data_IF_426616089534
#
_entry.id   IF_426616089534
#
_cell.length_a   1.000
_cell.length_b   1.000
_cell.length_c   1.000
_cell.angle_alpha   90.00
_cell.angle_beta   90.00
_cell.angle_gamma   90.00
#
_symmetry.space_group_name_H-M   'P 1'
#
loop_
_entity.id
_entity.type
_entity.pdbx_description
1 polymer ?
#
# COMPACT_ATOMS: atom_id res chain seq x y z
N UNK A 1 17.07 10.26 -17.55
CA UNK A 1 16.51 9.94 -18.55
C UNK A 1 15.80 11.28 -19.24
N UNK A 2 16.55 12.37 -19.39
CA UNK A 2 15.89 13.46 -20.19
C UNK A 2 15.10 12.77 -21.65
N UNK A 3 14.07 12.90 -21.10
CA UNK A 3 13.45 12.59 -22.82
C UNK A 3 12.57 14.23 -22.72
N UNK A 4 13.27 14.30 -24.39
CA UNK A 4 12.82 15.59 -25.34
C UNK A 4 11.58 15.55 -25.82
N UNK A 5 10.86 14.75 -25.03
CA UNK A 5 9.29 14.90 -25.56
C UNK A 5 8.35 15.18 -24.14
N UNK A 6 8.90 15.14 -22.92
CA UNK A 6 8.49 14.66 -21.53
C UNK A 6 8.49 16.37 -21.25
N UNK A 7 7.49 16.83 -20.96
CA UNK A 7 7.94 18.69 -20.84
C UNK A 7 7.35 18.89 -19.06
N UNK A 8 6.86 17.79 -18.46
CA UNK A 8 7.11 17.71 -17.32
C UNK A 8 5.79 16.69 -16.88
N UNK A 9 6.02 16.05 -15.39
CA UNK A 9 5.49 14.30 -14.84
C UNK A 9 4.74 14.79 -13.45
N UNK A 10 3.87 14.24 -13.13
CA UNK A 10 3.50 14.14 -11.56
C UNK A 10 3.54 12.79 -11.06
N UNK A 11 3.66 12.26 -10.16
CA UNK A 11 3.96 11.18 -9.60
C UNK A 11 3.52 11.12 -8.76
N UNK A 12 3.33 9.57 -7.66
CA UNK A 12 2.82 9.90 -6.04
C UNK A 12 4.24 9.12 -5.68
N UNK A 13 4.69 10.20 -3.97
CA UNK A 13 5.75 9.49 -3.57
C UNK A 13 6.03 7.95 -3.16
N UNK A 14 6.01 7.16 -3.85
CA UNK A 14 5.95 5.43 -3.77
C UNK A 14 6.42 5.16 -2.14
N UNK A 15 8.28 5.92 -2.07
CA UNK A 15 8.61 5.98 -1.05
C UNK A 15 8.01 6.20 0.28
N UNK A 16 7.39 7.25 0.59
CA UNK A 16 6.30 7.88 1.40
C UNK A 16 5.26 6.58 1.88
N UNK A 17 4.65 6.17 0.54
CA UNK A 17 3.83 5.52 1.23
C UNK A 17 4.15 4.19 2.21
N UNK A 18 5.02 3.84 1.63
CA UNK A 18 5.63 2.97 2.29
C UNK A 18 6.14 2.71 3.91
N UNK A 19 6.44 4.05 4.01
CA UNK A 19 6.44 4.72 5.32
C UNK A 19 5.67 4.60 6.11
N UNK A 20 4.37 5.86 5.39
CA UNK A 20 3.09 5.87 6.26
C UNK A 20 2.41 4.44 6.41
N UNK A 21 2.66 3.15 5.63
CA UNK A 21 2.32 1.89 5.86
C UNK A 21 3.63 1.13 7.42
N UNK A 22 4.27 1.79 7.04
CA UNK A 22 5.31 1.18 7.81
C UNK A 22 5.71 1.86 9.12
N UNK A 23 4.67 3.35 9.55
CA UNK A 23 4.74 4.08 10.70
C UNK A 23 3.70 3.45 11.91
N UNK A 24 2.74 3.05 10.92
CA UNK A 24 1.31 2.68 11.24
C UNK A 24 1.61 1.07 12.17
N UNK A 25 2.46 0.13 11.33
CA UNK A 25 2.94 -1.21 11.00
C UNK A 25 3.73 -0.86 12.57
N UNK A 26 4.96 0.04 13.11
CA UNK A 26 5.49 0.46 13.81
C UNK A 26 5.00 0.40 15.35
N UNK A 27 4.18 1.79 15.23
CA UNK A 27 2.68 1.46 16.08
C UNK A 27 2.46 0.37 16.68
N UNK A 28 1.81 -0.49 15.54
CA UNK A 28 0.95 -1.41 15.88
C UNK A 28 1.98 -3.12 16.82
N UNK A 29 3.28 -2.66 16.50
CA UNK A 29 4.35 -3.70 16.71
C UNK A 29 4.86 -3.42 18.28
N UNK A 30 4.71 -2.20 18.61
CA UNK A 30 4.90 -1.35 20.46
C UNK A 30 3.49 -2.02 20.76
N UNK A 31 2.29 -1.77 20.22
CA UNK A 31 1.51 -1.92 21.04
C UNK A 31 1.20 -3.84 21.48
N UNK A 32 1.39 -4.89 20.01
CA UNK A 32 1.31 -5.73 20.14
C UNK A 32 2.21 -7.10 20.54
N UNK A 33 3.82 -6.39 20.26
CA UNK A 33 4.97 -7.46 20.37
C UNK A 33 5.80 -6.54 21.40
N UNK A 34 5.86 -6.24 22.34
CA UNK A 34 7.12 -5.19 23.25
C UNK A 34 7.99 -5.53 24.11
N UNK A 35 7.65 -6.78 23.79
CA UNK A 35 9.37 -7.94 24.29
C UNK A 35 9.77 -8.36 22.95
N UNK A 36 9.67 -8.49 21.98
CA UNK A 36 10.20 -8.88 21.10
C UNK A 36 10.16 -8.66 19.52
N UNK A 37 10.85 -8.87 18.80
CA UNK A 37 10.44 -8.69 16.98
C UNK A 37 9.36 -9.77 16.36
N UNK A 38 8.55 -9.52 15.63
CA UNK A 38 7.72 -10.25 15.58
C UNK A 38 7.89 -10.91 14.13
N UNK A 39 8.08 -11.94 13.73
CA UNK A 39 8.24 -12.58 12.42
C UNK A 39 7.60 -11.99 11.26
N UNK A 40 8.27 -11.38 10.25
CA UNK A 40 7.49 -10.72 9.19
C UNK A 40 7.65 -11.53 7.92
N UNK A 41 6.91 -11.43 6.96
CA UNK A 41 6.90 -11.85 5.72
C UNK A 41 6.69 -10.73 4.60
N UNK A 42 7.45 -10.34 3.85
CA UNK A 42 7.24 -9.09 3.28
C UNK A 42 6.89 -9.71 1.56
N UNK A 43 6.17 -9.70 0.65
CA UNK A 43 5.87 -10.30 -0.49
C UNK A 43 5.79 -8.69 -1.52
N UNK A 44 6.53 -8.73 -2.41
CA UNK A 44 6.82 -8.04 -3.27
C UNK A 44 5.95 -8.01 -4.59
N UNK A 45 6.49 -6.94 -5.57
CA UNK A 45 6.16 -7.65 -6.91
C UNK A 45 6.83 -6.57 -7.96
N UNK A 46 8.45 -7.04 -7.56
CA UNK A 46 9.68 -6.34 -7.66
C UNK A 46 9.51 -7.13 -9.40
N UNK A 47 9.38 -8.60 -9.39
CA UNK A 47 9.27 -9.35 -11.05
C UNK A 47 8.30 -8.22 -12.32
N UNK A 48 7.54 -7.19 -11.57
CA UNK A 48 6.44 -6.64 -12.57
C UNK A 48 6.61 -5.27 -12.45
N UNK A 49 7.06 -4.52 -11.40
CA UNK A 49 7.57 -3.12 -11.38
C UNK A 49 8.71 -3.27 -10.35
N UNK A 50 9.97 -3.18 -10.80
CA UNK A 50 10.78 -3.76 -9.62
C UNK A 50 11.36 -2.70 -8.53
N UNK A 51 11.43 -0.66 -9.89
CA UNK A 51 11.90 -0.01 -8.52
C UNK A 51 11.15 1.09 -7.93
N UNK A 52 9.37 0.63 -7.92
CA UNK A 52 8.39 0.50 -7.52
C UNK A 52 8.20 -0.21 -6.26
N UNK A 53 8.06 -1.54 -6.51
CA UNK A 53 8.55 -2.17 -5.43
C UNK A 53 9.19 -2.23 -4.66
N UNK A 54 10.64 -1.92 -4.62
CA UNK A 54 11.71 -1.79 -4.16
C UNK A 54 11.68 -0.17 -3.20
N UNK A 55 10.56 0.92 -4.28
CA UNK A 55 10.61 2.36 -3.61
C UNK A 55 9.72 1.79 -2.00
N UNK A 56 8.67 1.17 -2.08
CA UNK A 56 7.77 0.58 -1.23
C UNK A 56 8.22 0.02 0.07
N UNK A 57 8.71 -0.77 -0.58
CA UNK A 57 9.32 -1.70 0.77
C UNK A 57 10.57 -1.35 0.89
N UNK A 58 11.52 -0.41 0.68
CA UNK A 58 12.39 0.31 1.66
C UNK A 58 11.06 1.72 2.07
N UNK A 59 10.71 2.11 1.76
CA UNK A 59 9.73 3.17 3.06
C UNK A 59 9.14 2.21 3.85
N UNK A 60 8.67 1.25 3.98
CA UNK A 60 8.19 0.34 5.26
C UNK A 60 9.45 -0.11 6.15
N UNK A 61 10.32 -0.62 5.28
CA UNK A 61 11.38 -1.11 6.21
C UNK A 61 12.23 -0.10 6.65
N UNK A 62 12.44 1.30 6.33
CA UNK A 62 12.96 2.51 6.83
C UNK A 62 12.41 2.82 8.40
N UNK A 63 11.04 2.52 8.77
CA UNK A 63 10.15 2.55 9.58
C UNK A 63 10.35 1.67 10.57
N UNK A 64 10.38 0.25 10.42
CA UNK A 64 10.00 -1.52 10.90
C UNK A 64 11.48 -1.92 11.05
N UNK A 65 12.55 -2.05 10.03
CA UNK A 65 13.76 -3.21 10.30
C UNK A 65 14.62 -3.62 11.52
N UNK A 66 14.49 -2.69 12.25
CA UNK A 66 15.12 -2.88 13.62
C UNK A 66 14.03 -3.15 14.55
N UNK A 67 12.50 -3.08 14.38
CA UNK A 67 11.65 -3.94 14.98
C UNK A 67 11.23 -5.30 14.64
N UNK A 68 11.31 -5.80 13.68
CA UNK A 68 10.76 -7.15 12.67
C UNK A 68 11.87 -7.92 12.77
N UNK A 69 11.51 -9.37 12.43
CA UNK A 69 12.55 -10.19 12.16
C UNK A 69 12.10 -10.64 10.68
N UNK A 70 12.61 -10.12 9.58
CA UNK A 70 12.49 -10.91 8.58
C UNK A 70 12.50 -12.00 7.67
N UNK A 71 11.52 -13.10 7.79
CA UNK A 71 11.91 -14.07 7.77
C UNK A 71 11.16 -14.91 5.94
N UNK A 72 10.82 -14.15 5.51
CA UNK A 72 10.38 -14.45 4.41
C UNK A 72 10.60 -12.90 3.58
N UNK A 73 10.99 -12.87 2.49
CA UNK A 73 10.72 -12.11 0.97
C UNK A 73 10.78 -12.61 -0.17
N UNK A 74 9.18 -12.77 -0.55
CA UNK A 74 8.94 -13.41 -1.60
C UNK A 74 8.16 -12.42 -2.89
N UNK A 75 7.82 -12.85 -3.94
CA UNK A 75 7.66 -12.28 -5.31
C UNK A 75 6.18 -12.75 -5.57
N UNK A 76 5.33 -11.87 -5.48
CA UNK A 76 3.53 -11.96 -6.32
C UNK A 76 3.37 -10.62 -6.06
N UNK A 77 1.99 -10.21 -7.54
CA UNK A 77 1.86 -9.23 -7.75
C UNK A 77 0.37 -9.16 -8.08
N UNK A 78 -0.31 -10.66 -8.01
CA UNK A 78 -1.88 -10.63 -7.78
C UNK A 78 -2.65 -11.46 -7.09
N UNK A 79 -3.75 -11.05 -6.75
CA UNK A 79 -4.50 -12.39 -6.19
C UNK A 79 -4.29 -13.62 -6.16
N UNK A 80 -4.28 -14.17 -7.61
CA UNK A 80 -4.53 -15.77 -8.04
C UNK A 80 -2.71 -16.31 -7.58
N UNK A 81 -1.80 -15.46 -7.91
CA UNK A 81 -0.44 -16.04 -7.37
C UNK A 81 -0.17 -15.90 -6.35
N UNK A 82 -0.30 -14.70 -5.47
CA UNK A 82 0.03 -14.42 -4.19
C UNK A 82 -0.79 -15.40 -3.07
N UNK A 83 -2.17 -15.74 -3.39
CA UNK A 83 -2.98 -16.37 -2.25
C UNK A 83 -2.00 -17.81 -2.31
N UNK A 84 -1.93 -18.80 -3.06
CA UNK A 84 -0.89 -19.72 -2.86
C UNK A 84 0.34 -19.39 -2.37
N UNK A 85 0.96 -18.88 -3.11
CA UNK A 85 2.43 -18.31 -2.53
C UNK A 85 2.74 -17.69 -0.84
N UNK A 86 1.14 -16.94 -0.56
CA UNK A 86 1.42 -16.99 0.70
C UNK A 86 0.86 -17.68 1.83
N UNK A 87 -0.28 -18.66 1.55
CA UNK A 87 -0.56 -20.14 1.65
C UNK A 87 1.30 -21.14 2.00
N UNK A 88 1.54 -20.99 1.19
CA UNK A 88 3.09 -21.78 1.13
C UNK A 88 4.28 -21.14 2.27
N UNK A 89 3.99 -19.87 2.65
CA UNK A 89 5.35 -18.93 3.08
C UNK A 89 4.18 -19.22 4.65
N UNK A 90 2.53 -19.49 4.84
CA UNK A 90 2.41 -19.96 6.38
C UNK A 90 2.62 -20.81 6.61
N UNK A 91 2.47 -22.10 5.81
CA UNK A 91 2.67 -23.41 6.19
C UNK A 91 4.68 -23.39 6.55
N UNK A 92 4.91 -23.06 5.76
CA UNK A 92 6.82 -22.81 6.04
C UNK A 92 6.70 -22.26 7.21
N UNK A 93 5.76 -21.34 8.21
CA UNK A 93 6.71 -20.61 8.92
C UNK A 93 5.19 -20.23 10.25
N UNK A 94 5.03 -21.63 10.71
CA UNK A 94 3.93 -21.40 11.49
C UNK A 94 4.02 -20.44 12.58
N UNK A 95 4.48 -20.11 12.92
CA UNK A 95 5.45 -19.00 14.20
C UNK A 95 5.01 -17.66 13.08
N UNK A 96 4.52 -17.15 12.22
CA UNK A 96 4.16 -16.01 11.70
C UNK A 96 3.39 -14.96 12.09
N UNK A 97 4.20 -14.07 12.50
CA UNK A 97 3.25 -13.10 13.17
C UNK A 97 2.74 -11.96 12.58
N UNK A 98 3.08 -11.53 11.09
CA UNK A 98 2.89 -10.38 10.26
C UNK A 98 3.04 -10.48 9.08
N UNK A 99 2.15 -9.77 7.89
CA UNK A 99 2.66 -9.67 6.68
C UNK A 99 2.95 -8.39 5.70
N UNK A 100 3.99 -7.70 5.12
CA UNK A 100 3.78 -6.62 4.89
C UNK A 100 3.44 -7.28 3.14
N UNK A 101 2.78 -6.18 2.41
CA UNK A 101 2.20 -6.87 1.03
C UNK A 101 2.94 -5.09 0.28
N UNK A 102 3.22 -4.90 -1.07
CA UNK A 102 3.74 -3.91 -1.69
C UNK A 102 2.95 -3.25 -2.63
N UNK A 103 1.65 -4.17 -2.63
CA UNK A 103 0.70 -3.73 -4.12
C UNK A 103 -1.07 -4.52 -3.71
N UNK A 104 -1.63 -4.03 -4.13
CA UNK A 104 -3.09 -4.45 -4.00
C UNK A 104 -3.11 -5.75 -4.44
N UNK A 105 -2.80 -6.76 -5.43
CA UNK A 105 -3.10 -7.46 -5.76
C UNK A 105 -2.53 -8.90 -4.70
N UNK A 106 -1.25 -8.69 -3.76
CA UNK A 106 -0.29 -9.52 -3.21
C UNK A 106 -1.19 -9.21 -2.13
N UNK A 107 -1.98 -7.63 -1.21
CA UNK A 107 -2.39 -7.63 -0.26
C UNK A 107 -3.76 -8.31 -0.64
N UNK A 108 -4.56 -8.19 -1.31
CA UNK A 108 -5.70 -9.29 -1.80
C UNK A 108 -5.80 -10.46 -1.19
N UNK A 109 -4.67 -11.48 -1.96
CA UNK A 109 -3.98 -12.68 -1.84
C UNK A 109 -3.59 -13.18 -0.41
N UNK A 110 -3.14 -12.36 0.40
CA UNK A 110 -2.49 -12.25 1.78
C UNK A 110 -3.49 -12.34 2.73
N UNK A 111 -4.55 -11.32 2.51
CA UNK A 111 -5.45 -11.65 3.30
C UNK A 111 -6.81 -12.82 3.26
N UNK A 112 -6.71 -13.53 1.90
CA UNK A 112 -7.59 -14.49 1.60
C UNK A 112 -6.45 -15.55 1.96
N UNK A 113 -5.32 -15.96 2.32
CA UNK A 113 -4.59 -16.80 2.50
C UNK A 113 -4.71 -17.14 3.79
N UNK A 114 -4.88 -16.28 4.45
CA UNK A 114 -5.14 -15.75 5.83
C UNK A 114 -6.06 -16.54 6.16
N UNK A 115 -7.25 -16.11 5.87
CA UNK A 115 -9.00 -16.21 5.71
C UNK A 115 -8.86 -18.04 5.89
N UNK A 116 -8.64 -18.11 4.48
CA UNK A 116 -8.73 -19.25 4.00
C UNK A 116 -7.52 -20.72 5.03
N UNK A 117 -6.66 -20.25 5.70
CA UNK A 117 -5.90 -21.03 6.62
C UNK A 117 -6.92 -20.93 8.19
N UNK A 118 -7.81 -19.87 8.46
CA UNK A 118 -8.13 -19.87 9.74
C UNK A 118 -7.44 -19.08 10.55
N UNK A 119 -6.22 -18.30 10.36
CA UNK A 119 -5.12 -18.03 11.34
C UNK A 119 -5.69 -16.01 11.11
N UNK A 120 -4.91 -15.77 12.14
CA UNK A 120 -5.34 -14.55 12.31
C UNK A 120 -3.52 -13.25 12.60
N UNK A 121 -3.35 -13.93 11.06
CA UNK A 121 -1.79 -13.26 11.14
C UNK A 121 -2.13 -11.73 10.71
N UNK A 122 -1.82 -10.56 11.14
CA UNK A 122 -2.06 -9.37 10.81
C UNK A 122 -1.26 -8.92 9.10
N UNK A 123 -2.06 -8.11 8.47
CA UNK A 123 -1.80 -7.65 7.21
C UNK A 123 -1.35 -6.11 6.72
N UNK A 124 -0.04 -5.91 6.50
CA UNK A 124 -0.30 -4.83 6.06
C UNK A 124 -0.45 -4.27 4.51
N UNK A 125 -0.63 -3.45 4.07
CA UNK A 125 -0.83 -3.38 3.21
C UNK A 125 -0.72 -1.84 1.95
N UNK A 126 -0.46 -2.18 0.88
CA UNK A 126 -0.39 -0.98 -0.26
C UNK A 126 -1.30 -1.35 -1.37
N UNK A 127 -1.91 0.40 -1.72
CA UNK A 127 -3.14 0.40 -2.96
C UNK A 127 -4.05 0.73 -2.12
N UNK A 128 -5.20 1.61 -1.88
CA UNK A 128 -6.61 1.59 -1.35
C UNK A 128 -7.38 1.32 -3.09
N UNK A 129 -8.39 0.32 -2.61
CA UNK A 129 -9.55 0.15 -3.29
C UNK A 129 -10.62 -0.10 -2.51
N UNK A 130 -11.92 -0.20 -2.96
CA UNK A 130 -13.17 -0.28 -2.00
C UNK A 130 -13.08 -1.93 -1.83
N UNK A 131 -12.42 -2.86 -2.35
CA UNK A 131 -12.71 -3.89 -2.24
C UNK A 131 -11.44 -3.65 -0.47
N UNK A 132 -10.27 -3.85 -0.99
CA UNK A 132 -9.46 -3.93 0.29
C UNK A 132 -9.85 -3.05 1.53
N UNK A 133 -10.72 -1.91 1.32
CA UNK A 133 -11.19 -0.97 2.55
C UNK A 133 -11.92 -1.76 2.82
N UNK A 134 -12.81 -2.30 2.28
CA UNK A 134 -13.79 -3.59 2.62
C UNK A 134 -13.33 -4.70 3.81
N UNK A 135 -12.34 -5.67 3.12
CA UNK A 135 -11.22 -5.96 3.79
C UNK A 135 -10.86 -5.54 5.25
N UNK A 136 -10.36 -4.42 5.13
CA UNK A 136 -9.87 -3.86 6.22
C UNK A 136 -10.84 -3.45 7.09
N UNK A 137 -12.12 -3.57 6.90
CA UNK A 137 -13.32 -3.19 7.68
C UNK A 137 -13.80 -4.16 8.13
N UNK A 138 -13.99 -5.58 7.82
CA UNK A 138 -14.33 -6.78 8.22
C UNK A 138 -14.04 -7.38 9.69
N UNK A 139 -15.08 -8.05 10.31
CA UNK A 139 -14.57 -8.38 11.99
C UNK A 139 -13.71 -9.39 11.89
N UNK A 140 -12.88 -9.76 10.63
CA UNK A 140 -11.56 -10.62 10.54
C UNK A 140 -10.18 -10.56 11.62
N UNK A 141 -10.68 -8.58 11.63
CA UNK A 141 -9.29 -8.27 12.27
C UNK A 141 -7.75 -8.82 11.67
N UNK A 142 -7.76 -8.98 10.19
CA UNK A 142 -6.25 -9.45 9.50
C UNK A 142 -6.06 -8.18 9.01
N UNK A 143 -6.53 -7.48 7.65
CA UNK A 143 -5.98 -6.19 7.23
C UNK A 143 -6.02 -4.97 8.08
N UNK A 144 -4.76 -4.68 8.08
CA UNK A 144 -4.57 -3.67 9.31
C UNK A 144 -4.24 -1.94 9.07
N UNK A 145 -3.84 -1.99 7.80
CA UNK A 145 -3.67 -0.51 7.37
C UNK A 145 -3.14 -0.72 5.94
N UNK A 146 -4.01 0.31 4.98
CA UNK A 146 -3.85 1.04 3.84
C UNK A 146 -2.94 1.85 3.43
N UNK A 147 -1.60 1.58 2.56
CA UNK A 147 -1.32 3.41 1.77
C UNK A 147 -1.14 3.14 0.67
N UNK A 148 -2.03 4.40 -0.34
CA UNK A 148 -2.19 4.53 -1.49
C UNK A 148 -1.80 6.03 -1.97
N UNK A 149 -1.76 5.69 -3.40
CA UNK A 149 -1.99 7.00 -3.96
C UNK A 149 -3.09 8.07 -3.97
N UNK A 150 -3.23 9.44 -4.02
CA UNK A 150 -4.06 10.41 -4.02
C UNK A 150 -4.54 10.64 -5.20
N UNK A 151 -5.57 9.26 -5.79
CA UNK A 151 -5.89 9.62 -6.94
C UNK A 151 -6.53 11.37 -7.94
N UNK A 152 -7.10 12.27 -6.92
CA UNK A 152 -7.52 12.75 -7.23
C UNK A 152 -6.90 14.05 -7.14
N UNK A 153 -5.90 14.73 -6.23
CA UNK A 153 -4.85 15.24 -6.35
C UNK A 153 -3.98 15.02 -7.62
N UNK A 154 -3.23 13.93 -7.69
CA UNK A 154 -2.58 13.59 -9.04
C UNK A 154 -3.41 14.34 -10.15
N UNK A 155 -4.66 13.60 -10.55
CA UNK A 155 -5.53 14.69 -11.27
C UNK A 155 -5.08 15.79 -11.57
N UNK A 156 -5.50 16.74 -10.47
CA UNK A 156 -6.10 17.97 -10.07
C UNK A 156 -4.32 18.25 -10.69
N UNK A 157 -3.33 18.14 -10.54
CA UNK A 157 -2.06 18.71 -9.99
C UNK A 157 -1.83 18.74 -11.51
N UNK A 158 -1.88 17.02 -11.88
CA UNK A 158 -1.37 17.03 -13.64
C UNK A 158 -1.86 18.09 -14.57
N UNK A 159 -3.56 18.13 -14.59
CA UNK A 159 -4.30 19.09 -15.15
C UNK A 159 -4.03 20.72 -15.37
N UNK A 160 -4.02 21.26 -13.56
CA UNK A 160 -3.72 22.55 -13.56
C UNK A 160 -1.92 22.64 -13.98
N UNK A 161 -1.26 21.75 -14.14
CA UNK A 161 0.00 22.07 -14.77
C UNK A 161 0.07 21.66 -15.73
N UNK A 162 -0.38 21.10 -16.91
CA UNK A 162 -0.82 21.08 -18.14
C UNK A 162 -0.96 22.28 -18.75
N UNK A 163 -2.29 22.77 -17.84
CA UNK A 163 -3.05 24.32 -18.55
C UNK A 163 -2.15 25.78 -18.52
N UNK A 164 -1.23 25.43 -17.34
CA UNK A 164 -0.43 26.31 -16.88
C UNK A 164 0.66 26.48 -18.53
N UNK A 165 1.42 24.88 -18.59
CA UNK A 165 2.16 24.88 -19.33
C UNK A 165 1.35 25.53 -20.91
N UNK A 166 0.17 25.11 -21.31
CA UNK A 166 -0.35 25.44 -22.94
C UNK A 166 -0.78 27.21 -22.78
N UNK A 167 -1.22 27.70 -21.66
CA UNK A 167 -0.89 29.51 -21.79
C UNK A 167 0.74 29.93 -21.56
N UNK A 168 1.88 29.66 -21.63
CA UNK A 168 2.66 29.72 -21.46
C UNK A 168 2.76 30.70 -20.00
N UNK A 169 2.19 29.80 -18.82
CA UNK A 169 2.59 30.00 -17.73
C UNK A 169 3.93 29.53 -16.91
N UNK A 170 4.38 29.85 -15.89
CA UNK A 170 5.50 29.08 -15.61
C UNK A 170 4.60 27.74 -14.66
N UNK A 171 5.37 26.74 -15.08
CA UNK A 171 5.03 25.43 -14.63
C UNK A 171 6.42 24.45 -13.96
N UNK A 172 5.75 23.66 -13.43
CA UNK A 172 6.59 22.64 -12.68
C UNK A 172 6.93 21.29 -13.37
N UNK A 173 8.16 21.26 -14.01
CA UNK A 173 8.90 19.92 -14.73
C UNK A 173 8.76 18.63 -13.67
N UNK A 174 8.66 18.86 -12.43
CA UNK A 174 7.95 17.60 -11.60
C UNK A 174 7.31 17.46 -10.50
N UNK A 175 6.06 17.63 -10.26
CA UNK A 175 5.45 17.04 -9.15
C UNK A 175 5.32 16.10 -8.55
N UNK A 176 5.36 15.51 -7.85
CA UNK A 176 5.52 14.99 -6.02
C UNK A 176 4.65 14.48 -5.17
N UNK A 177 3.60 13.85 -5.59
CA UNK A 177 2.52 13.84 -4.22
C UNK A 177 2.74 12.88 -3.83
N UNK A 178 2.64 13.33 -1.90
CA UNK A 178 2.64 12.59 -0.75
C UNK A 178 1.11 11.21 -1.10
N UNK A 179 1.80 9.62 -0.62
CA UNK A 179 0.57 9.24 -0.09
C UNK A 179 -0.52 9.43 0.70
N UNK A 180 -1.47 8.58 1.06
CA UNK A 180 -2.28 8.68 1.45
C UNK A 180 -2.28 7.23 3.03
N UNK A 181 -2.89 7.41 3.72
CA UNK A 181 -3.04 6.63 4.48
C UNK A 181 -4.53 6.21 5.63
N UNK A 182 -4.65 4.90 5.21
CA UNK A 182 -5.80 4.18 5.86
C UNK A 182 -5.41 3.00 6.94
N UNK A 183 -5.97 3.39 8.50
CA UNK A 183 -6.33 2.30 8.89
C UNK A 183 -6.99 1.88 9.70
N UNK A 184 -7.18 0.42 10.04
CA UNK A 184 -8.06 -0.14 10.91
C UNK A 184 -8.54 0.59 12.19
N UNK A 185 -7.68 1.28 12.84
CA UNK A 185 -8.08 2.08 14.19
C UNK A 185 -8.98 3.24 13.91
N UNK A 186 -8.67 3.52 12.66
CA UNK A 186 -9.77 4.73 12.30
C UNK A 186 -10.72 4.66 11.29
N UNK A 187 -11.44 3.69 11.54
CA UNK A 187 -12.49 3.55 10.68
C UNK A 187 -13.37 3.91 9.77
N UNK A 188 -13.75 5.61 10.75
CA UNK A 188 -14.38 6.64 10.24
C UNK A 188 -13.34 7.39 9.25
N UNK A 189 -12.41 7.38 9.14
CA UNK A 189 -11.64 7.96 7.46
C UNK A 189 -11.60 7.23 6.61
N UNK A 190 -11.42 5.34 6.84
CA UNK A 190 -11.77 4.54 5.73
C UNK A 190 -13.18 4.42 5.16
N UNK A 191 -14.52 4.58 5.65
CA UNK A 191 -15.43 4.78 5.63
C UNK A 191 -15.90 6.48 4.30
N UNK A 192 -15.37 7.57 4.80
CA UNK A 192 -15.64 8.66 4.23
C UNK A 192 -14.54 8.71 3.16
N UNK A 193 -13.43 7.79 3.31
CA UNK A 193 -12.73 8.01 1.69
C UNK A 193 -13.62 7.49 0.52
N UNK A 194 -14.28 5.95 0.96
CA UNK A 194 -14.54 5.46 0.07
C UNK A 194 -15.91 6.07 -0.73
N UNK A 195 -16.86 6.89 0.80
CA UNK A 195 -18.22 7.62 -0.20
C UNK A 195 -17.61 8.71 -0.87
N UNK A 196 -16.57 9.35 -0.49
CA UNK A 196 -15.90 10.71 -0.60
C UNK A 196 -15.27 10.04 -2.60
N UNK A 197 -15.06 9.01 -2.59
CA UNK A 197 -14.39 8.25 -4.19
C UNK A 197 -15.78 7.77 -5.44
N UNK A 198 -16.60 7.50 -4.40
CA UNK A 198 -17.89 6.89 -5.10
C UNK A 198 -18.60 7.83 -5.52
N UNK A 199 -18.63 9.45 -4.72
CA UNK A 199 -19.38 10.59 -5.48
C UNK A 199 -18.73 11.28 -6.34
N UNK A 200 -17.29 11.30 -6.47
CA UNK A 200 -16.26 11.89 -7.23
C UNK A 200 -16.86 10.98 -8.80
N UNK A 201 -16.62 9.41 -8.53
CA UNK A 201 -16.80 8.92 -9.80
C UNK A 201 -18.35 9.17 -10.90
N UNK A 202 -19.26 9.27 -9.51
CA UNK A 202 -20.83 9.23 -9.97
C UNK A 202 -20.59 10.55 -10.63
N UNK A 203 -20.08 12.10 -10.63
CA UNK A 203 -20.04 13.09 -11.07
C UNK A 203 -19.18 13.29 -12.27
N UNK A 204 -18.10 12.33 -12.35
CA UNK A 204 -17.63 12.22 -13.99
C UNK A 204 -18.43 11.63 -14.86
N UNK A 205 -19.54 10.85 -14.50
CA UNK A 205 -20.37 10.14 -15.55
C UNK A 205 -21.42 11.05 -16.41
N UNK A 206 -21.59 12.00 -15.80
CA UNK A 206 -22.18 12.95 -16.43
C UNK A 206 -21.53 13.86 -17.02
#
# INVERSE_FOLDING_TARGET
>A
MESKWLTGYCEANQYNIGQMVGKECAEYIRENFPDRKPKTAIIQFSALLPDTSKSRTRGFLSMTQSLIDVVQDVDAWDASTSTPIVKEVLDANPDLDMIFCANEGSTVGAVMAVQNAGLKVPVFGIDITEQLVNMMLDDDNILQALGGQDPVQLGERSMENLCRYLMGKDYESEIVIPGILLSRSRPGEARDYIETMRQILEQGKK
#
